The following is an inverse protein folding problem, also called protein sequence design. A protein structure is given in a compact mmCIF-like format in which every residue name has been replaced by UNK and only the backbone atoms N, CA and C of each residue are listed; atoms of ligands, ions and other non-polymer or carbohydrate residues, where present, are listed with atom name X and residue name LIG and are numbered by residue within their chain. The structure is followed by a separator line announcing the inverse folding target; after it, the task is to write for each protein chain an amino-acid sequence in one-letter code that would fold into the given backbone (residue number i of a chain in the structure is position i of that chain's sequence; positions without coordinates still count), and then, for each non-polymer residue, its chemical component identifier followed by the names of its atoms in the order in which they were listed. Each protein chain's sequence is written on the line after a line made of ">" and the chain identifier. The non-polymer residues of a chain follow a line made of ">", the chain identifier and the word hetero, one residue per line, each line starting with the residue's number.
data_IF_516415622980
#
_entry.id   IF_516415622980
#
_cell.length_a   1.000
_cell.length_b   1.000
_cell.length_c   1.000
_cell.angle_alpha   90.00
_cell.angle_beta   90.00
_cell.angle_gamma   90.00
#
_symmetry.space_group_name_H-M   'P 1'
#
loop_
_entity.id
_entity.type
_entity.pdbx_description
1 polymer ?
#
# COMPACT_ATOMS: atom_id res chain seq x y z
N UNK A 1 -13.17 -7.60 -5.90
CA UNK A 1 -11.52 -8.25 -6.27
C UNK A 1 -10.94 -8.12 -5.31
N UNK A 2 -9.74 -9.09 -5.25
CA UNK A 2 -8.71 -9.16 -4.79
C UNK A 2 -7.72 -9.44 -5.37
N UNK A 3 -6.59 -8.85 -4.90
CA UNK A 3 -5.30 -8.65 -5.78
C UNK A 3 -4.10 -8.61 -5.09
N UNK A 4 -3.02 -9.16 -4.91
CA UNK A 4 -2.05 -9.83 -4.26
C UNK A 4 -0.65 -9.14 -4.76
N UNK A 5 0.02 -8.33 -3.98
CA UNK A 5 1.50 -8.09 -4.46
C UNK A 5 2.68 -9.09 -4.49
N UNK A 6 3.71 -9.49 -4.88
CA UNK A 6 5.11 -10.61 -5.13
C UNK A 6 5.03 -10.57 -3.26
N UNK A 7 5.51 -10.93 -2.87
CA UNK A 7 5.73 -11.23 -1.22
C UNK A 7 7.90 -10.69 -1.62
N UNK A 8 8.14 -9.46 -0.53
CA UNK A 8 9.20 -8.78 -0.75
C UNK A 8 9.87 -9.39 0.84
N UNK A 9 11.12 -9.73 0.77
CA UNK A 9 12.05 -9.76 2.03
C UNK A 9 12.40 -8.27 2.74
N UNK A 10 12.47 -7.99 3.60
CA UNK A 10 13.32 -6.97 3.75
C UNK A 10 14.11 -7.28 5.52
N UNK A 11 15.25 -6.38 5.00
CA UNK A 11 16.73 -7.10 6.29
C UNK A 11 15.88 -5.84 7.24
N UNK A 12 14.94 -5.75 7.99
CA UNK A 12 14.28 -5.62 9.30
C UNK A 12 13.44 -5.68 9.62
N UNK A 13 13.67 -5.82 10.84
CA UNK A 13 12.17 -6.53 12.03
C UNK A 13 11.12 -6.22 11.74
N UNK A 14 10.26 -7.25 11.65
CA UNK A 14 8.89 -6.80 11.70
C UNK A 14 8.61 -5.65 12.12
N UNK A 15 8.96 -5.33 13.48
CA UNK A 15 8.28 -4.26 13.93
C UNK A 15 8.45 -2.53 13.22
N UNK A 16 10.15 -2.99 12.51
CA UNK A 16 10.60 -1.62 11.82
C UNK A 16 10.28 -1.46 10.66
N UNK A 17 9.88 -2.50 10.06
CA UNK A 17 9.05 -2.62 8.87
C UNK A 17 7.45 -2.09 9.22
N UNK A 18 6.66 -2.64 10.67
CA UNK A 18 5.48 -1.65 10.68
C UNK A 18 5.36 -0.36 10.88
N UNK A 19 6.80 -0.17 12.11
CA UNK A 19 6.60 1.05 12.00
C UNK A 19 6.67 2.25 10.81
N UNK A 20 7.51 2.00 9.69
CA UNK A 20 8.00 2.06 8.92
C UNK A 20 6.33 2.76 7.83
N UNK A 21 5.65 1.62 7.62
CA UNK A 21 4.61 1.42 6.97
C UNK A 21 3.34 1.99 7.61
N UNK A 22 3.60 2.69 9.04
CA UNK A 22 2.72 3.06 10.29
C UNK A 22 2.54 4.76 9.51
N UNK A 23 3.05 4.85 9.47
CA UNK A 23 3.68 6.14 9.18
C UNK A 23 3.05 7.16 7.90
N UNK A 24 2.27 7.07 7.31
CA UNK A 24 1.65 7.67 6.28
C UNK A 24 2.66 8.16 5.25
N UNK A 25 3.43 9.36 5.31
CA UNK A 25 4.42 10.24 4.78
C UNK A 25 5.70 9.14 3.90
N UNK A 26 5.74 7.68 4.84
CA UNK A 26 6.38 6.97 4.28
C UNK A 26 6.48 6.40 2.90
N UNK A 27 5.08 6.18 2.29
CA UNK A 27 4.23 5.69 1.11
C UNK A 27 5.16 6.65 0.34
N UNK A 28 5.14 8.19 0.19
CA UNK A 28 6.21 8.98 -0.58
C UNK A 28 7.44 8.16 -1.52
N UNK A 29 8.19 7.66 -0.83
CA UNK A 29 9.35 6.73 -0.72
C UNK A 29 8.77 5.70 -1.52
N UNK A 30 7.70 4.97 -1.48
CA UNK A 30 7.44 4.15 -1.89
C UNK A 30 6.51 3.98 -3.29
N UNK A 31 6.58 5.23 -3.80
CA UNK A 31 5.64 5.86 -4.63
C UNK A 31 6.40 5.22 -6.18
N UNK A 32 5.49 5.26 -7.19
CA UNK A 32 6.27 4.77 -8.65
C UNK A 32 6.56 6.08 -8.98
N UNK A 33 8.27 6.34 -10.28
CA UNK A 33 8.35 7.28 -10.97
C UNK A 33 7.22 7.98 -11.64
N UNK A 34 6.27 7.48 -12.18
CA UNK A 34 5.10 8.11 -12.52
C UNK A 34 4.10 8.72 -11.94
N UNK A 35 4.73 8.88 -10.66
CA UNK A 35 3.89 9.82 -9.47
C UNK A 35 3.37 11.25 -10.23
N UNK A 36 2.22 11.82 -9.97
CA UNK A 36 2.18 13.00 -10.49
C UNK A 36 1.81 13.80 -9.39
N UNK A 37 1.52 13.53 -8.12
CA UNK A 37 1.16 14.18 -6.74
C UNK A 37 1.33 12.89 -5.75
N UNK A 38 2.00 13.20 -4.17
CA UNK A 38 1.69 13.19 -3.40
C UNK A 38 1.04 14.22 -2.60
N UNK A 39 0.66 14.15 -1.59
CA UNK A 39 0.09 15.10 -0.34
C UNK A 39 -0.31 14.17 0.45
N UNK A 40 0.51 14.45 2.10
CA UNK A 40 -0.12 14.28 3.33
C UNK A 40 -1.09 15.25 3.35
N UNK A 41 -2.39 14.38 3.80
CA UNK A 41 -3.21 15.05 4.36
C UNK A 41 -4.06 15.63 5.78
N UNK A 42 -3.26 14.67 6.59
CA UNK A 42 -3.59 14.42 7.70
C UNK A 42 -2.14 13.44 8.30
N UNK A 43 -2.35 13.41 9.50
CA UNK A 43 -1.52 12.32 10.41
C UNK A 43 -1.73 10.74 9.71
N UNK A 44 -2.49 10.25 8.83
CA UNK A 44 -2.85 9.18 8.88
C UNK A 44 -3.82 8.79 7.58
N UNK A 45 -3.77 9.76 6.75
CA UNK A 45 -4.50 10.04 5.10
C UNK A 45 -2.94 10.89 3.99
N UNK A 46 -2.87 9.96 3.09
CA UNK A 46 -2.54 11.01 2.33
C UNK A 46 -3.18 10.92 0.64
N UNK A 47 -3.04 11.64 -0.11
CA UNK A 47 -3.81 11.41 -1.65
C UNK A 47 -2.58 11.33 -2.33
N UNK A 48 -2.77 10.41 -3.08
CA UNK A 48 -1.77 10.18 -4.53
C UNK A 48 -2.62 10.20 -5.81
N UNK A 49 -2.04 10.35 -6.91
CA UNK A 49 -2.16 10.29 -8.46
C UNK A 49 -0.67 10.17 -9.08
N UNK A 50 -1.35 8.89 -9.92
CA UNK A 50 -0.39 8.47 -10.97
C UNK A 50 -0.54 8.81 -12.28
N UNK A 51 -0.08 9.17 -13.69
CA UNK A 51 0.12 9.79 -14.63
C UNK A 51 -1.15 9.08 -15.43
N UNK A 52 -2.50 9.76 -15.55
CA UNK A 52 -3.47 8.44 -16.53
C UNK A 52 -4.13 8.58 -15.42
N UNK A 53 -4.06 8.18 -14.03
CA UNK A 53 -4.90 8.00 -12.92
C UNK A 53 -5.50 9.25 -12.34
N UNK A 54 -7.08 9.21 -11.75
CA UNK A 54 -7.37 10.27 -10.72
C UNK A 54 -6.70 10.23 -9.28
N UNK A 55 -6.86 10.61 -8.65
CA UNK A 55 -6.27 10.95 -7.58
C UNK A 55 -7.03 10.19 -6.67
N UNK A 56 -6.33 9.25 -5.75
CA UNK A 56 -7.08 8.65 -4.94
C UNK A 56 -6.35 9.10 -3.07
N UNK A 57 -7.22 8.84 -2.58
CA UNK A 57 -6.93 9.18 -1.05
C UNK A 57 -6.80 7.98 -0.72
N UNK A 58 -6.19 7.80 0.44
CA UNK A 58 -6.16 6.44 1.56
C UNK A 58 -5.90 7.06 2.48
N UNK A 59 -6.45 6.65 3.67
CA UNK A 59 -6.62 6.58 4.92
C UNK A 59 -6.54 5.31 6.03
N UNK A 60 -5.68 4.97 7.26
CA UNK A 60 -5.38 4.58 7.88
C UNK A 60 -6.47 4.00 8.58
N UNK A 61 -7.16 2.54 8.66
CA UNK A 61 -8.00 2.07 9.38
C UNK A 61 -7.75 1.31 10.19
N UNK A 62 -6.87 0.50 10.37
CA UNK A 62 -6.46 -0.10 11.07
C UNK A 62 -4.48 -0.82 11.15
N UNK A 63 -4.39 -0.85 12.64
CA UNK A 63 -2.96 -1.48 12.44
C UNK A 63 -3.00 -2.13 13.89
N UNK A 64 -1.99 -3.54 13.74
CA UNK A 64 -2.06 -4.54 14.60
C UNK A 64 -0.66 -4.42 14.62
N UNK A 65 -0.30 -3.99 15.54
CA UNK A 65 1.96 -4.42 15.46
C UNK A 65 1.94 -5.55 15.80
N UNK A 66 2.87 -6.24 14.87
CA UNK A 66 3.92 -5.95 14.39
C UNK A 66 3.62 -6.05 12.74
N UNK A 67 2.37 -6.95 12.55
CA UNK A 67 1.91 -7.68 11.81
C UNK A 67 1.07 -7.43 10.85
N UNK A 68 0.23 -6.12 10.77
CA UNK A 68 -0.91 -5.67 10.01
C UNK A 68 -1.02 -4.31 9.52
N UNK A 69 -1.09 -3.86 8.44
CA UNK A 69 -1.58 -2.37 8.97
C UNK A 69 -2.60 -2.02 7.42
N UNK A 70 -3.41 -1.51 7.71
CA UNK A 70 -5.33 -1.43 6.45
C UNK A 70 -4.87 0.15 6.51
N UNK A 71 -4.85 0.39 4.77
CA UNK A 71 -5.05 1.45 4.37
C UNK A 71 -6.38 1.75 3.35
N UNK A 72 -7.60 2.43 3.74
CA UNK A 72 -8.74 2.34 3.42
C UNK A 72 -9.09 3.94 2.41
N UNK A 73 -10.01 3.45 1.31
CA UNK A 73 -10.19 4.37 0.51
C UNK A 73 -11.21 5.84 1.27
N UNK A 74 -10.70 6.89 1.34
CA UNK A 74 -11.46 8.54 1.97
C UNK A 74 -11.93 9.05 0.81
N UNK A 75 -12.15 8.46 -0.27
CA UNK A 75 -12.48 9.47 -1.58
C UNK A 75 -14.18 9.10 -1.84
N UNK A 76 -14.82 8.75 -0.98
CA UNK A 76 -16.22 8.56 -0.95
C UNK A 76 -16.88 7.98 -2.18
N UNK A 77 -16.44 7.91 -3.13
CA UNK A 77 -17.01 6.89 -5.03
C UNK A 77 -16.16 5.54 -4.57
N UNK A 78 -15.42 4.76 -4.33
CA UNK A 78 -15.34 3.42 -4.75
C UNK A 78 -14.68 3.02 -2.99
N UNK A 79 -15.30 1.89 -2.48
CA UNK A 79 -14.85 1.14 -1.03
C UNK A 79 -13.85 -0.26 -1.77
N UNK A 80 -12.49 0.37 -1.19
CA UNK A 80 -11.29 -0.88 -0.96
C UNK A 80 -10.40 -0.36 0.08
N UNK A 81 -9.60 -1.48 0.12
CA UNK A 81 -8.68 -1.38 1.06
C UNK A 81 -7.18 -1.89 0.61
N UNK A 82 -6.37 -1.78 0.65
CA UNK A 82 -5.00 -2.46 1.04
C UNK A 82 -3.77 -2.40 2.39
N UNK A 83 -4.06 -3.44 2.54
CA UNK A 83 -3.56 -4.32 3.81
C UNK A 83 -2.10 -4.34 3.24
N UNK A 84 -1.58 -4.34 4.33
CA UNK A 84 0.07 -4.79 4.28
C UNK A 84 -0.06 -5.72 5.35
N UNK A 85 0.70 -6.74 4.97
CA UNK A 85 0.49 -8.41 5.88
C UNK A 85 2.39 -8.20 6.20
N UNK A 86 2.31 -8.59 7.30
CA UNK A 86 3.86 -8.19 8.04
C UNK A 86 3.95 -9.94 8.67
N UNK A 87 5.16 -10.16 8.23
CA UNK A 87 5.46 -11.79 8.57
C UNK A 87 7.04 -11.88 9.09
N UNK A 88 7.54 -11.74 10.53
CA UNK A 88 8.41 -12.30 10.78
C UNK A 88 9.04 -13.59 9.98
N UNK A 89 10.05 -13.51 9.88
CA UNK A 89 11.00 -14.52 9.46
C UNK A 89 12.55 -14.49 10.54
N UNK A 90 13.02 -13.77 11.27
CA UNK A 90 13.93 -13.99 11.92
C UNK A 90 13.83 -13.01 13.18
N UNK A 91 14.54 -12.53 14.07
CA UNK A 91 14.67 -11.06 15.00
C UNK A 91 15.27 -9.58 13.81
N UNK A 92 15.73 -10.02 12.74
CA UNK A 92 16.14 -8.54 12.03
C UNK A 92 15.86 -8.77 10.44
N UNK A 93 14.46 -9.60 10.33
CA UNK A 93 14.02 -10.10 9.00
C UNK A 93 12.85 -10.21 9.13
N UNK A 94 11.88 -9.52 7.33
CA UNK A 94 10.63 -9.60 7.78
C UNK A 94 10.14 -9.78 5.93
N UNK A 95 9.01 -10.31 6.24
CA UNK A 95 8.33 -10.45 4.58
C UNK A 95 7.40 -9.67 4.31
N UNK A 96 6.75 -8.99 3.63
CA UNK A 96 6.04 -7.96 3.49
C UNK A 96 4.83 -8.56 2.09
N UNK A 97 3.85 -8.60 2.24
CA UNK A 97 2.85 -8.72 0.97
C UNK A 97 1.72 -7.36 1.33
N UNK A 98 1.32 -7.15 0.39
CA UNK A 98 0.52 -5.94 -0.03
C UNK A 98 -0.92 -7.26 -0.40
N UNK A 99 -1.91 -6.79 -0.07
CA UNK A 99 -3.06 -7.20 -0.33
C UNK A 99 -4.28 -6.21 -0.85
N UNK A 100 -4.92 -5.76 -1.82
CA UNK A 100 -6.03 -5.01 -2.52
C UNK A 100 -7.11 -5.31 -2.15
N UNK A 101 -8.19 -4.85 -1.75
CA UNK A 101 -9.54 -5.56 -2.00
C UNK A 101 -10.18 -4.56 -2.27
N UNK A 102 -11.13 -4.80 -3.05
CA UNK A 102 -12.67 -3.66 -3.34
C UNK A 102 -13.59 -4.27 -3.99
N UNK A 103 -14.77 -3.82 -3.95
CA UNK A 103 -15.68 -4.08 -4.22
C UNK A 103 -16.23 -3.01 -5.37
N UNK A 104 -15.78 -3.84 -6.71
CA UNK A 104 -16.03 -3.54 -8.39
C UNK A 104 -17.24 -4.45 -9.20
N UNK A 105 -17.73 -3.89 -9.87
CA UNK A 105 -18.19 -4.24 -10.44
C UNK A 105 -17.39 -5.05 -11.83
N UNK A 106 -17.90 -6.06 -12.77
CA UNK A 106 -17.37 -6.72 -13.53
C UNK A 106 -16.42 -5.83 -14.49
N UNK A 107 -16.93 -5.04 -15.06
CA UNK A 107 -16.27 -3.95 -16.11
C UNK A 107 -15.26 -3.15 -15.48
N UNK A 108 -15.59 -2.45 -14.24
CA UNK A 108 -14.74 -1.92 -13.85
C UNK A 108 -13.19 -2.20 -12.93
N UNK A 109 -14.00 -3.61 -13.12
CA UNK A 109 -12.80 -4.75 -12.38
C UNK A 109 -11.72 -4.86 -13.19
N UNK A 110 -11.71 -5.47 -14.41
CA UNK A 110 -10.85 -5.43 -15.54
C UNK A 110 -10.73 -4.06 -15.63
N UNK A 111 -11.09 -2.92 -15.96
CA UNK A 111 -10.36 -1.60 -15.85
C UNK A 111 -9.10 -1.85 -15.24
N UNK A 112 -9.50 -1.59 -13.91
CA UNK A 112 -8.40 -1.12 -12.95
C UNK A 112 -7.20 -2.27 -12.75
N UNK A 113 -7.42 -3.69 -12.71
CA UNK A 113 -7.00 -4.92 -12.46
C UNK A 113 -5.75 -4.64 -12.68
N UNK A 114 -5.15 -3.97 -13.75
CA UNK A 114 -3.84 -4.23 -14.59
C UNK A 114 -3.10 -2.81 -13.87
N UNK A 115 -4.04 -1.67 -13.25
CA UNK A 115 -2.98 -0.86 -12.94
C UNK A 115 -2.98 -0.75 -11.37
N UNK A 116 -3.88 -1.49 -11.00
CA UNK A 116 -3.87 -1.61 -8.99
C UNK A 116 -2.72 -2.85 -8.82
N UNK A 117 -2.72 -3.87 -9.99
CA UNK A 117 -1.37 -4.79 -9.57
C UNK A 117 -0.51 -4.15 -10.04
N UNK A 118 0.25 -3.42 -10.60
CA UNK A 118 1.41 -2.69 -10.77
C UNK A 118 1.55 -1.89 -9.74
N UNK A 119 1.07 -1.16 -9.47
CA UNK A 119 0.98 -0.41 -8.23
C UNK A 119 1.32 -0.75 -7.13
N UNK A 120 0.54 -2.21 -6.40
CA UNK A 120 0.84 -2.75 -5.35
C UNK A 120 2.55 -3.38 -5.59
N UNK A 121 2.69 -3.77 -6.53
CA UNK A 121 3.62 -4.55 -7.33
C UNK A 121 4.82 -3.53 -6.67
N UNK A 122 4.53 -2.34 -7.54
CA UNK A 122 5.95 -1.19 -7.19
C UNK A 122 6.06 -1.06 -5.90
N UNK A 123 4.73 -0.98 -4.86
CA UNK A 123 5.01 -0.54 -3.39
C UNK A 123 6.11 -1.35 -2.75
N UNK A 124 5.29 -2.82 -3.24
CA UNK A 124 6.04 -3.55 -2.56
C UNK A 124 7.86 -4.35 -2.81
N UNK A 125 8.05 -3.73 -4.01
CA UNK A 125 9.55 -3.63 -5.08
C UNK A 125 9.84 -2.54 -4.04
N UNK A 126 9.86 -1.28 -3.95
CA UNK A 126 10.28 -0.32 -3.45
C UNK A 126 10.71 -0.38 -1.63
N UNK A 127 9.53 -1.02 -1.23
CA UNK A 127 9.97 -1.78 0.13
C UNK A 127 11.37 -2.35 0.23
N UNK A 128 11.99 -2.98 -0.65
CA UNK A 128 13.29 -3.26 -0.41
C UNK A 128 14.24 -2.56 -0.60
N UNK A 129 14.02 -1.12 -0.72
CA UNK A 129 14.86 -0.12 -0.94
C UNK A 129 14.96 0.98 0.15
N UNK A 130 13.71 0.94 0.62
CA UNK A 130 13.31 2.31 1.33
C UNK A 130 13.13 1.66 3.00
N UNK A 131 12.79 0.60 3.27
CA UNK A 131 12.85 0.12 4.31
C UNK A 131 13.91 -0.34 5.29
#
# INVERSE_FOLDING_TARGET
>A
MNLESPKVTLNKSAQETFDFLSDVKNFEALMPENISKFEVLENDKFLFALKGMPEIVLKKKEATPPNKIVLGAAGGKLDFSLTGNITEVDANTSEVQLTFEGEFNAMMAMMIKGPISKFIETLATNMTTAV
#
